data_IF_220758265495
#
_entry.id   IF_220758265495
#
_cell.length_a   1.000
_cell.length_b   1.000
_cell.length_c   1.000
_cell.angle_alpha   90.00
_cell.angle_beta   90.00
_cell.angle_gamma   90.00
#
_symmetry.space_group_name_H-M   'P 1'
#
loop_
_entity.id
_entity.type
_entity.pdbx_description
1 polymer ?
#
# COMPACT_ATOMS: atom_id res chain seq x y z
N UNK A 1 22.83 -14.46 -10.42
CA UNK A 1 21.78 -13.81 -10.98
C UNK A 1 20.86 -12.44 -9.96
N UNK A 2 21.21 -12.07 -8.78
CA UNK A 2 20.63 -10.80 -8.06
C UNK A 2 21.82 -9.79 -8.79
N UNK A 3 23.00 -9.56 -9.03
CA UNK A 3 23.63 -8.90 -9.30
C UNK A 3 23.17 -7.81 -10.95
N UNK A 4 23.42 -8.80 -11.84
CA UNK A 4 22.71 -8.38 -12.94
C UNK A 4 21.03 -7.53 -12.68
N UNK A 5 19.98 -7.79 -12.04
CA UNK A 5 18.58 -7.13 -12.11
C UNK A 5 18.89 -5.89 -11.46
N UNK A 6 20.12 -5.62 -10.09
CA UNK A 6 19.85 -4.46 -10.20
C UNK A 6 20.88 -3.72 -11.31
N UNK A 7 21.85 -3.96 -11.72
CA UNK A 7 22.36 -3.41 -12.72
C UNK A 7 21.55 -2.68 -14.25
N UNK A 8 20.63 -3.80 -14.21
CA UNK A 8 19.49 -3.26 -15.72
C UNK A 8 18.61 -2.51 -15.07
N UNK A 9 17.96 -2.18 -13.86
CA UNK A 9 17.26 -1.32 -13.24
C UNK A 9 18.30 -0.26 -13.25
N UNK A 10 19.62 -0.01 -12.50
CA UNK A 10 20.23 1.04 -12.76
C UNK A 10 20.23 1.65 -14.38
N UNK A 11 20.66 1.01 -15.28
CA UNK A 11 20.47 1.35 -16.50
C UNK A 11 19.15 1.91 -17.19
N UNK A 12 17.99 1.43 -16.41
CA UNK A 12 16.72 2.15 -17.03
C UNK A 12 16.85 3.53 -16.60
N UNK A 13 17.62 3.90 -15.55
CA UNK A 13 17.04 5.01 -14.47
C UNK A 13 18.23 5.79 -15.52
N UNK A 14 19.51 5.38 -15.94
CA UNK A 14 20.16 6.39 -16.41
C UNK A 14 19.58 6.85 -17.78
N UNK A 15 18.60 5.71 -18.43
CA UNK A 15 18.73 6.18 -19.84
C UNK A 15 17.45 7.43 -20.37
N UNK A 16 16.64 7.41 -18.79
CA UNK A 16 15.57 8.00 -18.73
C UNK A 16 16.27 9.95 -18.77
N UNK A 17 17.49 10.01 -18.30
CA UNK A 17 17.51 10.88 -18.10
C UNK A 17 18.13 12.31 -19.06
N UNK A 18 18.79 11.41 -20.28
CA UNK A 18 19.46 11.63 -21.34
C UNK A 18 18.14 12.26 -22.28
N UNK A 19 17.02 11.92 -22.52
CA UNK A 19 16.03 12.01 -23.35
C UNK A 19 15.25 13.59 -22.85
N UNK A 20 15.51 13.96 -21.34
CA UNK A 20 14.91 15.15 -20.83
C UNK A 20 15.51 16.59 -21.30
N UNK A 21 16.60 16.33 -22.20
CA UNK A 21 17.60 17.69 -22.30
C UNK A 21 17.04 18.31 -23.56
N UNK A 22 16.45 18.14 -24.54
CA UNK A 22 15.63 18.30 -25.82
C UNK A 22 14.21 19.27 -25.85
N UNK A 23 14.15 20.42 -25.66
CA UNK A 23 13.18 21.08 -25.85
C UNK A 23 12.43 22.08 -24.40
N UNK A 24 12.89 22.98 -24.21
CA UNK A 24 13.10 23.75 -22.69
C UNK A 24 11.95 24.95 -22.88
N UNK A 25 12.05 25.35 -24.56
CA UNK A 25 11.69 26.63 -25.24
C UNK A 25 10.35 26.40 -25.29
N UNK A 26 10.04 25.02 -26.14
CA UNK A 26 8.32 25.21 -26.72
C UNK A 26 7.62 24.72 -25.55
N UNK A 27 8.25 24.18 -24.49
CA UNK A 27 7.25 23.73 -23.45
C UNK A 27 6.52 24.56 -22.41
N UNK A 28 7.05 25.71 -22.56
CA UNK A 28 7.02 27.10 -21.16
C UNK A 28 5.50 27.53 -21.71
N UNK A 29 5.05 27.96 -22.96
CA UNK A 29 4.04 28.60 -23.65
C UNK A 29 3.04 27.73 -23.30
N UNK A 30 2.84 26.37 -23.55
CA UNK A 30 2.03 25.32 -23.52
C UNK A 30 1.60 24.95 -22.74
N UNK A 31 2.69 24.85 -21.43
CA UNK A 31 2.41 24.25 -19.94
C UNK A 31 1.50 24.96 -19.31
N UNK A 32 1.22 26.32 -19.58
CA UNK A 32 0.92 27.25 -18.92
C UNK A 32 -0.74 27.24 -19.07
N UNK A 33 -1.07 26.73 -19.89
CA UNK A 33 -2.43 26.34 -19.57
C UNK A 33 -2.98 25.06 -19.15
N UNK A 34 -2.37 24.30 -19.07
CA UNK A 34 -2.64 23.11 -18.32
C UNK A 34 -2.80 23.00 -16.89
N UNK A 35 -3.26 23.22 -16.15
CA UNK A 35 -3.65 23.27 -14.64
C UNK A 35 -3.58 22.16 -13.89
N UNK A 36 -4.97 21.12 -14.52
CA UNK A 36 -5.15 19.99 -13.96
C UNK A 36 -5.44 18.54 -14.84
N UNK A 37 -4.99 17.71 -14.06
CA UNK A 37 -5.12 16.25 -14.38
C UNK A 37 -5.32 14.97 -14.07
N UNK A 38 -5.98 14.02 -14.45
CA UNK A 38 -6.58 12.71 -14.27
C UNK A 38 -5.45 11.80 -13.84
N UNK A 39 -5.25 11.22 -12.79
CA UNK A 39 -4.74 10.09 -12.93
C UNK A 39 -4.70 8.48 -12.55
N UNK A 40 -4.57 7.57 -13.06
CA UNK A 40 -4.32 6.39 -12.38
C UNK A 40 -3.23 5.98 -11.87
N UNK A 41 -3.32 5.31 -11.07
CA UNK A 41 -2.47 4.52 -10.12
C UNK A 41 -2.43 3.13 -10.18
N UNK A 42 -1.40 2.27 -9.85
CA UNK A 42 -1.43 0.96 -9.69
C UNK A 42 -0.31 0.56 -9.08
N UNK A 43 0.19 0.02 -7.56
CA UNK A 43 1.21 -0.57 -6.86
C UNK A 43 0.52 -1.24 -5.82
N UNK A 44 0.55 -0.68 -4.25
CA UNK A 44 0.30 -1.62 -3.17
C UNK A 44 -1.54 -0.97 -3.06
N UNK A 45 -2.19 -1.05 -4.77
CA UNK A 45 -3.65 -0.78 -4.14
C UNK A 45 -4.03 -0.28 -6.04
N UNK A 46 -5.03 0.10 -6.15
CA UNK A 46 -5.43 0.80 -7.47
C UNK A 46 -6.24 2.01 -7.20
N UNK A 47 -5.56 3.30 -7.97
CA UNK A 47 -6.19 4.40 -7.61
C UNK A 47 -6.65 5.38 -8.78
N UNK A 48 -7.69 6.12 -8.30
CA UNK A 48 -7.91 7.59 -9.34
C UNK A 48 -7.63 8.38 -8.90
N UNK A 49 -6.80 9.55 -9.19
CA UNK A 49 -7.22 10.97 -8.97
C UNK A 49 -7.02 11.87 -9.24
N UNK A 50 -7.57 12.82 -8.88
CA UNK A 50 -7.40 14.48 -9.32
C UNK A 50 -5.94 15.03 -8.85
N UNK A 51 -5.60 15.89 -9.78
CA UNK A 51 -4.26 16.66 -9.64
C UNK A 51 -4.56 18.09 -10.39
N UNK A 52 -4.31 19.43 -9.10
CA UNK A 52 -3.94 20.71 -9.86
C UNK A 52 -2.88 21.04 -9.56
N UNK A 53 -2.47 22.06 -10.27
CA UNK A 53 -1.30 23.25 -10.21
C UNK A 53 -1.38 23.73 -9.17
N UNK A 54 -1.00 24.13 -8.23
CA UNK A 54 -1.23 25.28 -7.10
C UNK A 54 -0.05 26.65 -7.47
N UNK A 55 1.34 26.10 -7.39
CA UNK A 55 2.22 27.40 -7.50
C UNK A 55 3.24 26.08 -9.24
N UNK A 56 3.05 26.78 -10.26
CA UNK A 56 3.53 25.89 -11.35
C UNK A 56 5.15 25.66 -10.77
N UNK A 57 5.30 24.50 -11.39
CA UNK A 57 6.99 24.03 -11.42
C UNK A 57 7.25 23.60 -10.03
N UNK A 58 6.78 23.60 -9.17
CA UNK A 58 6.73 24.09 -7.67
C UNK A 58 5.90 23.22 -6.41
N UNK A 59 4.09 23.21 -6.76
CA UNK A 59 3.20 22.75 -6.08
C UNK A 59 2.17 22.39 -6.95
N UNK A 60 1.70 21.09 -6.23
CA UNK A 60 0.53 20.51 -6.58
C UNK A 60 -0.28 19.94 -5.78
N UNK A 61 -1.49 19.90 -5.93
CA UNK A 61 -2.88 19.37 -4.71
C UNK A 61 -3.25 18.49 -5.67
N UNK A 62 -3.14 17.53 -5.00
CA UNK A 62 -3.48 15.77 -5.37
C UNK A 62 -4.64 15.12 -4.53
N UNK A 63 -5.94 14.93 -4.70
CA UNK A 63 -7.09 14.31 -4.05
C UNK A 63 -7.63 13.12 -5.14
N UNK A 64 -7.63 11.61 -4.05
CA UNK A 64 -7.40 10.86 -4.90
C UNK A 64 -8.35 9.44 -4.37
N UNK A 65 -8.44 8.51 -5.06
CA UNK A 65 -9.08 7.00 -3.86
C UNK A 65 -8.82 6.18 -4.45
N UNK A 66 -8.31 5.36 -3.56
CA UNK A 66 -7.15 3.78 -3.66
C UNK A 66 -7.61 2.87 -3.21
N UNK A 67 -7.95 1.76 -3.64
CA UNK A 67 -8.24 0.65 -3.42
C UNK A 67 -7.34 -0.45 -3.21
N UNK A 68 -6.74 -1.63 -1.95
CA UNK A 68 -6.53 -2.74 -2.09
C UNK A 68 -7.34 -4.03 -1.67
N UNK A 69 -8.20 -4.91 -2.83
CA UNK A 69 -8.61 -5.73 -1.82
C UNK A 69 -7.69 -6.75 -2.26
N UNK A 70 -7.94 -7.93 -1.42
CA UNK A 70 -6.77 -8.84 -2.00
C UNK A 70 -7.39 -10.18 -0.96
N UNK A 71 -7.33 -11.41 -1.69
CA UNK A 71 -7.86 -12.45 -0.73
C UNK A 71 -6.79 -13.68 -1.22
N UNK A 72 -6.46 -14.50 -0.48
CA UNK A 72 -5.53 -15.95 -0.67
C UNK A 72 -6.16 -17.13 0.52
N UNK A 73 -7.12 -17.56 -0.17
CA UNK A 73 -7.59 -18.48 0.93
C UNK A 73 -7.14 -19.94 0.41
N UNK A 74 -6.59 -20.90 0.92
CA UNK A 74 -6.16 -22.29 1.09
C UNK A 74 -4.60 -22.55 1.28
N UNK A 75 -3.79 -21.90 1.52
CA UNK A 75 -2.60 -21.66 1.96
C UNK A 75 -2.55 -22.65 3.17
N UNK A 76 -1.54 -23.65 2.32
CA UNK A 76 -1.32 -24.85 2.95
C UNK A 76 0.03 -24.89 3.92
N UNK A 77 0.18 -24.63 4.99
CA UNK A 77 1.22 -24.34 5.38
C UNK A 77 1.30 -25.39 6.91
N UNK A 78 2.30 -26.34 7.14
CA UNK A 78 2.98 -26.98 8.25
C UNK A 78 3.49 -26.48 8.98
N UNK A 79 2.84 -26.65 10.49
CA UNK A 79 3.67 -25.53 11.43
C UNK A 79 3.44 -26.92 12.76
N UNK A 80 4.84 -27.18 13.32
CA UNK A 80 4.68 -27.80 14.11
C UNK A 80 4.05 -29.58 14.07
N UNK A 81 4.67 -30.03 12.76
CA UNK A 81 3.27 -31.69 12.27
C UNK A 81 2.33 -31.36 11.25
N UNK A 82 1.47 -30.64 11.98
CA UNK A 82 0.07 -30.40 11.96
C UNK A 82 0.03 -29.45 10.69
N UNK A 83 -0.72 -29.89 9.68
CA UNK A 83 -1.20 -29.45 8.33
C UNK A 83 -2.49 -28.02 8.79
N UNK A 84 -1.57 -26.79 8.18
CA UNK A 84 -2.69 -25.77 8.25
C UNK A 84 -3.63 -25.28 6.97
N UNK A 85 -4.71 -24.50 7.17
CA UNK A 85 -4.89 -24.10 5.83
C UNK A 85 -4.99 -22.00 6.79
N UNK A 86 -4.38 -21.79 5.40
CA UNK A 86 -4.43 -20.43 6.01
C UNK A 86 -5.12 -19.57 4.44
N UNK A 87 -5.95 -18.18 5.43
CA UNK A 87 -7.26 -17.48 4.20
C UNK A 87 -6.49 -16.21 5.24
N UNK A 88 -5.76 -15.42 4.16
CA UNK A 88 -5.58 -14.01 4.41
C UNK A 88 -6.54 -13.08 3.03
N UNK A 89 -7.19 -12.40 4.20
CA UNK A 89 -7.61 -10.86 3.05
C UNK A 89 -7.49 -9.57 3.80
N UNK A 90 -7.05 -8.95 2.49
CA UNK A 90 -6.90 -7.87 3.05
C UNK A 90 -7.66 -6.61 2.68
N UNK A 91 -8.36 -5.83 2.96
CA UNK A 91 -9.24 -4.53 2.41
C UNK A 91 -8.65 -3.25 3.11
N UNK A 92 -8.10 -2.47 2.08
CA UNK A 92 -7.80 -1.20 2.54
C UNK A 92 -8.15 -0.73 1.35
N UNK A 93 -9.20 0.59 1.57
CA UNK A 93 -10.10 1.91 1.03
C UNK A 93 -9.48 3.23 1.49
N UNK A 94 -9.03 4.15 0.80
CA UNK A 94 -8.69 5.38 1.19
C UNK A 94 -8.79 6.38 0.44
N UNK A 95 -9.69 7.15 1.17
CA UNK A 95 -9.40 8.69 0.32
C UNK A 95 -8.06 9.29 0.26
N UNK A 96 -7.55 10.31 0.20
CA UNK A 96 -5.68 11.11 0.21
C UNK A 96 -6.43 12.59 -0.34
N UNK A 97 -5.76 13.55 0.43
CA UNK A 97 -5.50 14.41 -0.19
C UNK A 97 -3.88 14.25 -0.01
N UNK A 98 -3.25 14.98 -1.04
CA UNK A 98 -1.65 14.92 -1.10
C UNK A 98 -1.01 16.31 -1.58
N UNK A 99 -0.05 16.90 -0.99
CA UNK A 99 0.58 17.60 -1.81
C UNK A 99 1.94 17.17 -2.32
N UNK A 100 2.42 17.98 -3.79
CA UNK A 100 3.68 17.53 -3.99
C UNK A 100 4.52 18.71 -3.99
N UNK A 101 5.48 18.48 -3.67
CA UNK A 101 6.58 19.59 -3.94
C UNK A 101 7.84 19.17 -3.99
N UNK A 102 8.24 20.15 -5.31
CA UNK A 102 9.26 20.09 -5.88
C UNK A 102 10.33 20.87 -5.79
N UNK A 103 11.35 20.48 -4.80
CA UNK A 103 12.38 21.32 -4.59
C UNK A 103 13.29 22.09 -5.50
N UNK A 104 13.63 21.12 -6.96
CA UNK A 104 14.53 21.55 -7.92
C UNK A 104 14.00 22.06 -8.93
N UNK A 105 12.55 21.93 -8.81
CA UNK A 105 11.71 22.17 -10.37
C UNK A 105 11.42 20.71 -11.47
N UNK A 106 12.09 20.21 -11.07
CA UNK A 106 12.78 18.70 -11.67
C UNK A 106 11.88 17.96 -11.83
N UNK A 107 12.05 16.48 -11.95
CA UNK A 107 11.01 15.07 -11.99
C UNK A 107 10.95 15.11 -10.21
N UNK A 108 12.31 14.91 -9.40
CA UNK A 108 11.74 14.85 -7.97
C UNK A 108 10.76 15.14 -7.23
N UNK A 109 10.41 15.12 -6.53
CA UNK A 109 9.20 15.34 -5.78
C UNK A 109 9.30 15.20 -3.92
N UNK A 110 9.07 15.67 -3.23
CA UNK A 110 8.35 15.25 -1.77
C UNK A 110 7.18 15.58 -1.33
N UNK A 111 6.27 14.36 -1.30
CA UNK A 111 4.93 14.17 -0.88
C UNK A 111 4.80 14.46 0.49
N UNK A 112 3.83 15.12 1.10
CA UNK A 112 3.40 15.21 2.08
C UNK A 112 1.96 15.23 1.80
N UNK A 113 0.65 14.53 2.55
CA UNK A 113 -0.57 14.67 2.74
C UNK A 113 -1.24 13.88 4.14
N UNK A 114 -2.42 13.44 4.11
CA UNK A 114 -3.23 12.29 4.77
C UNK A 114 -4.42 11.55 3.98
N UNK A 115 -4.17 10.82 4.46
CA UNK A 115 -5.41 9.33 4.07
C UNK A 115 -6.76 9.38 4.87
N UNK A 116 -7.67 9.10 4.55
CA UNK A 116 -9.12 8.91 5.51
C UNK A 116 -9.52 7.69 5.05
N UNK A 117 -9.18 6.32 5.67
CA UNK A 117 -9.61 4.66 5.44
C UNK A 117 -10.71 4.30 5.68
N UNK A 118 -11.65 4.49 4.96
CA UNK A 118 -12.59 3.42 5.12
C UNK A 118 -13.02 2.36 5.16
N UNK A 119 -11.98 1.67 5.03
CA UNK A 119 -11.21 0.05 5.35
C UNK A 119 -9.97 0.25 5.97
N UNK A 120 -9.68 -0.44 6.99
CA UNK A 120 -7.62 -0.63 6.99
C UNK A 120 -8.01 -1.69 7.81
N UNK A 121 -7.91 -3.54 7.37
CA UNK A 121 -8.41 -4.77 7.85
C UNK A 121 -7.45 -5.26 7.17
N UNK A 122 -6.88 -6.23 8.20
CA UNK A 122 -5.79 -7.36 7.26
C UNK A 122 -7.18 -8.39 8.04
N UNK A 123 -7.31 -9.73 7.64
CA UNK A 123 -7.83 -11.13 8.51
C UNK A 123 -7.17 -11.59 8.15
N UNK A 124 -6.50 -12.74 8.99
CA UNK A 124 -6.28 -14.08 8.91
C UNK A 124 -6.69 -15.15 9.29
N UNK A 125 -7.43 -16.13 8.83
CA UNK A 125 -8.05 -17.59 9.29
C UNK A 125 -7.19 -18.54 9.02
N UNK A 126 -6.93 -19.16 10.29
CA UNK A 126 -6.41 -20.37 10.43
C UNK A 126 -7.30 -21.38 10.65
N UNK A 127 -7.06 -22.54 9.83
CA UNK A 127 -7.78 -23.76 10.40
C UNK A 127 -7.05 -25.06 10.16
N UNK A 128 -7.20 -26.23 10.39
CA UNK A 128 -6.54 -27.12 10.79
C UNK A 128 -7.25 -28.50 9.21
N UNK A 129 -6.36 -28.78 8.47
CA UNK A 129 -6.98 -29.31 6.98
C UNK A 129 -7.18 -30.78 7.98
N UNK A 130 -6.32 -31.29 8.31
CA UNK A 130 -6.15 -32.88 9.06
C UNK A 130 -7.04 -33.09 10.17
N UNK A 131 -7.60 -33.82 10.63
CA UNK A 131 -7.62 -34.60 12.11
C UNK A 131 -6.46 -34.25 13.20
N UNK A 132 -6.83 -34.27 14.23
CA UNK A 132 -6.21 -34.19 15.01
C UNK A 132 -5.80 -34.73 16.30
N UNK A 133 -4.99 -35.32 16.83
CA UNK A 133 -4.91 -36.19 17.46
C UNK A 133 -4.40 -35.73 19.40
N UNK A 134 -5.03 -35.13 20.40
CA UNK A 134 -4.67 -35.49 21.44
C UNK A 134 -4.59 -36.15 22.33
N UNK A 135 -3.52 -36.48 22.75
CA UNK A 135 -3.12 -37.90 23.41
C UNK A 135 -4.05 -39.04 22.67
N UNK A 136 -5.18 -39.70 23.65
CA UNK A 136 -5.75 -40.96 22.82
C UNK A 136 -7.42 -40.52 22.56
N UNK A 137 -7.11 -39.07 22.15
CA UNK A 137 -8.90 -38.45 21.55
C UNK A 137 -8.28 -37.70 20.21
N UNK A 138 -9.09 -38.36 19.36
CA UNK A 138 -9.22 -37.74 17.94
C UNK A 138 -10.29 -36.82 17.42
N UNK A 139 -9.67 -35.14 17.07
CA UNK A 139 -10.43 -34.50 16.59
C UNK A 139 -10.91 -34.24 15.27
N UNK A 140 -12.02 -34.04 15.38
CA UNK A 140 -12.37 -33.82 13.77
C UNK A 140 -11.43 -32.47 13.28
N UNK A 141 -12.08 -31.94 11.74
CA UNK A 141 -11.30 -30.62 11.63
C UNK A 141 -12.31 -29.56 12.24
N UNK A 142 -13.74 -30.12 12.35
CA UNK A 142 -15.04 -28.99 12.60
C UNK A 142 -14.83 -28.68 14.14
N UNK A 143 -14.00 -29.65 15.23
CA UNK A 143 -14.23 -29.71 16.18
C UNK A 143 -12.83 -29.34 16.83
N UNK A 144 -12.09 -29.03 15.85
CA UNK A 144 -10.54 -28.74 16.06
C UNK A 144 -10.25 -27.25 16.69
N UNK A 145 -11.31 -26.56 15.80
CA UNK A 145 -11.18 -25.39 15.83
C UNK A 145 -10.54 -24.10 14.44
N UNK A 146 -11.13 -22.76 14.63
CA UNK A 146 -10.17 -21.84 14.25
C UNK A 146 -9.77 -21.05 14.80
N UNK A 147 -8.25 -21.13 14.42
CA UNK A 147 -7.70 -18.98 14.70
C UNK A 147 -8.29 -17.88 13.90
N UNK A 148 -8.77 -16.87 13.96
CA UNK A 148 -9.26 -15.79 13.27
C UNK A 148 -8.82 -14.74 14.36
N UNK A 149 -7.63 -13.60 13.34
CA UNK A 149 -6.81 -12.54 13.77
C UNK A 149 -7.19 -11.44 13.01
N UNK A 150 -7.82 -10.47 13.63
CA UNK A 150 -8.26 -8.97 13.05
C UNK A 150 -7.42 -8.35 13.24
N UNK A 151 -6.55 -7.81 12.34
CA UNK A 151 -5.68 -6.31 12.12
C UNK A 151 -6.33 -5.26 11.96
N UNK A 152 -6.52 -4.29 12.52
CA UNK A 152 -7.46 -2.97 12.37
C UNK A 152 -6.51 -1.51 12.50
N UNK A 153 -6.35 -0.48 11.71
CA UNK A 153 -5.43 0.19 11.47
C UNK A 153 -6.41 1.60 11.84
N UNK A 154 -5.68 2.91 11.88
CA UNK A 154 -6.30 3.79 12.31
C UNK A 154 -7.31 4.75 10.76
N UNK A 155 -9.12 4.90 11.56
CA UNK A 155 -9.01 5.73 10.00
C UNK A 155 -8.76 6.75 9.29
N UNK A 156 -7.86 7.63 10.03
CA UNK A 156 -6.62 8.72 9.49
C UNK A 156 -5.42 8.58 9.76
N UNK A 157 -4.70 8.83 8.90
CA UNK A 157 -2.75 8.80 8.87
C UNK A 157 -2.47 9.66 7.87
N UNK A 158 -1.40 10.36 8.33
CA UNK A 158 -0.46 11.25 7.99
C UNK A 158 0.03 10.86 6.81
N UNK A 159 0.45 11.17 5.43
CA UNK A 159 1.40 10.59 4.68
C UNK A 159 2.73 11.58 4.50
N UNK A 160 4.05 10.76 4.12
CA UNK A 160 5.03 11.42 3.98
C UNK A 160 5.66 10.25 2.78
N UNK A 161 6.33 10.70 2.04
CA UNK A 161 6.80 9.87 0.96
C UNK A 161 8.02 11.31 -0.28
N UNK A 162 8.50 10.23 -1.05
CA UNK A 162 9.69 10.85 -2.16
C UNK A 162 8.69 10.43 -3.36
N UNK A 163 8.98 10.58 -5.00
CA UNK A 163 8.65 10.43 -5.98
C UNK A 163 9.15 10.75 -7.02
N UNK A 164 8.46 10.33 -8.18
CA UNK A 164 9.54 10.90 -9.37
C UNK A 164 8.35 11.26 -10.41
N UNK A 165 8.25 11.90 -11.25
CA UNK A 165 7.30 12.64 -12.23
C UNK A 165 6.41 13.50 -11.69
N UNK A 166 5.78 14.27 -12.24
CA UNK A 166 4.96 15.37 -11.94
C UNK A 166 3.21 15.54 -11.99
N UNK A 167 2.83 15.74 -10.83
CA UNK A 167 1.20 15.37 -10.66
C UNK A 167 0.02 15.85 -11.92
N UNK A 168 0.97 16.77 -12.49
CA UNK A 168 -0.02 17.36 -13.61
C UNK A 168 1.05 17.48 -14.91
N UNK A 169 1.56 16.70 -15.48
CA UNK A 169 2.78 17.02 -16.32
C UNK A 169 2.55 17.70 -17.66
N UNK A 170 3.33 18.22 -18.09
CA UNK A 170 3.70 19.19 -19.19
C UNK A 170 3.32 19.34 -20.39
N UNK A 171 3.19 17.50 -20.71
CA UNK A 171 2.80 16.74 -22.01
C UNK A 171 1.09 16.64 -21.58
N UNK A 172 0.25 16.42 -22.20
CA UNK A 172 -0.65 16.20 -22.11
C UNK A 172 -0.88 13.92 -21.22
N UNK A 173 -0.15 13.68 -21.63
CA UNK A 173 0.41 12.18 -20.47
C UNK A 173 1.46 12.56 -20.20
N UNK A 174 1.71 11.89 -19.02
CA UNK A 174 3.09 11.88 -17.47
C UNK A 174 2.80 11.09 -17.02
N UNK A 175 3.76 10.06 -16.67
CA UNK A 175 4.28 8.86 -15.60
C UNK A 175 4.71 9.49 -13.97
N UNK A 176 4.46 8.87 -13.31
CA UNK A 176 4.94 9.09 -12.34
C UNK A 176 4.93 8.00 -11.40
N UNK A 177 6.07 7.68 -10.17
CA UNK A 177 6.16 6.82 -9.25
C UNK A 177 6.29 7.60 -7.62
N UNK A 178 5.62 7.08 -7.18
CA UNK A 178 5.51 7.67 -5.87
C UNK A 178 6.07 6.48 -4.37
N UNK A 179 6.89 6.41 -3.43
CA UNK A 179 7.45 5.72 -2.42
C UNK A 179 7.30 6.82 -0.95
N UNK A 180 6.56 5.61 0.06
CA UNK A 180 6.41 7.03 1.27
C UNK A 180 5.34 5.80 2.28
N UNK A 181 5.32 6.35 3.41
CA UNK A 181 4.70 5.26 3.71
C UNK A 181 2.87 6.40 4.63
N UNK A 182 2.37 5.46 4.93
CA UNK A 182 1.18 6.71 6.18
C UNK A 182 1.50 6.40 7.67
N UNK A 183 1.47 7.88 8.41
CA UNK A 183 1.52 7.18 10.00
C UNK A 183 -0.05 6.79 10.67
N UNK A 184 0.05 5.76 10.60
CA UNK A 184 -1.09 5.28 11.47
C UNK A 184 -0.92 5.48 13.55
N UNK A 185 -1.53 5.30 13.77
CA UNK A 185 -1.88 4.58 15.43
C UNK A 185 -1.31 3.20 15.76
N UNK A 186 -1.08 2.49 16.51
CA UNK A 186 -0.59 0.85 16.32
C UNK A 186 -1.89 0.36 16.07
N UNK A 187 -1.93 -0.90 15.67
CA UNK A 187 -3.17 -1.53 14.62
C UNK A 187 -3.78 -2.13 16.17
N UNK A 188 -4.76 -2.24 15.80
CA UNK A 188 -5.83 -2.88 17.09
C UNK A 188 -5.79 -4.61 16.44
N UNK A 189 -5.68 -5.15 17.53
CA UNK A 189 -5.47 -6.54 17.40
C UNK A 189 -6.78 -7.33 17.77
N UNK A 190 -7.74 -8.24 17.07
CA UNK A 190 -8.65 -9.21 17.34
C UNK A 190 -8.24 -10.52 17.52
N UNK A 191 -8.29 -11.21 18.44
CA UNK A 191 -7.71 -12.63 18.29
C UNK A 191 -9.12 -13.56 18.64
N UNK A 192 -10.08 -14.12 17.82
CA UNK A 192 -10.73 -15.47 17.44
C UNK A 192 -10.99 -16.50 17.46
N UNK A 193 -10.46 -17.58 18.98
CA UNK A 193 -10.30 -18.91 18.69
C UNK A 193 -11.48 -19.81 19.32
N UNK A 194 -11.34 -21.04 18.53
CA UNK A 194 -12.37 -21.94 18.70
C UNK A 194 -12.09 -22.96 18.82
N UNK A 195 -12.78 -23.79 19.41
CA UNK A 195 -12.49 -25.28 19.62
C UNK A 195 -11.37 -25.79 20.82
N UNK A 196 -10.28 -26.52 20.42
CA UNK A 196 -9.40 -27.06 21.45
C UNK A 196 -8.74 -25.80 21.74
N UNK A 197 -8.28 -24.89 20.80
CA UNK A 197 -7.43 -23.51 20.66
C UNK A 197 -8.26 -22.82 21.15
N UNK A 198 -9.49 -22.36 21.91
CA UNK A 198 -9.92 -21.66 22.78
C UNK A 198 -9.42 -20.48 23.67
N UNK A 199 -8.39 -21.07 24.46
CA UNK A 199 -7.47 -20.45 25.17
C UNK A 199 -6.62 -19.28 24.73
N UNK A 200 -6.14 -19.29 23.49
CA UNK A 200 -5.23 -18.90 22.69
C UNK A 200 -6.33 -17.00 22.44
N UNK A 201 -7.27 -17.01 22.83
CA UNK A 201 -7.68 -15.97 23.17
C UNK A 201 -7.01 -14.96 24.29
N UNK A 202 -5.90 -15.38 25.11
CA UNK A 202 -5.63 -15.16 25.86
C UNK A 202 -4.29 -13.74 25.72
N UNK A 203 -4.35 -14.69 24.62
CA UNK A 203 -2.87 -13.83 23.93
C UNK A 203 -3.20 -12.62 22.93
N UNK A 204 -4.31 -12.29 23.24
CA UNK A 204 -4.57 -11.30 22.45
C UNK A 204 -3.82 -9.71 22.62
N UNK A 205 -3.63 -9.60 24.23
CA UNK A 205 -3.41 -8.50 24.99
C UNK A 205 -1.88 -8.63 24.54
N UNK A 206 -1.35 -9.84 24.46
CA UNK A 206 0.53 -9.48 23.98
C UNK A 206 0.35 -9.83 22.58
N UNK A 207 -0.31 -9.80 21.80
CA UNK A 207 0.00 -9.34 20.07
C UNK A 207 -0.54 -8.17 20.33
N UNK A 208 -1.34 -7.06 20.81
CA UNK A 208 -1.66 -6.10 20.43
C UNK A 208 0.00 -5.47 21.48
N UNK A 209 0.48 -5.36 22.10
CA UNK A 209 1.95 -5.41 22.59
C UNK A 209 2.57 -5.42 21.86
N UNK A 210 2.89 -6.70 21.40
CA UNK A 210 4.02 -6.85 20.63
C UNK A 210 4.02 -5.88 18.89
N UNK A 211 3.05 -5.83 18.53
CA UNK A 211 2.36 -5.16 17.34
C UNK A 211 2.51 -3.17 17.33
N UNK A 212 2.51 -3.02 18.51
CA UNK A 212 2.51 -1.62 19.09
C UNK A 212 2.97 -0.70 17.98
N UNK A 213 4.62 -1.15 18.13
CA UNK A 213 5.49 -0.79 16.74
C UNK A 213 4.73 -0.15 15.41
N UNK A 214 4.14 -1.11 14.85
CA UNK A 214 3.28 -1.17 13.56
C UNK A 214 3.00 -0.28 13.01
N UNK A 215 3.07 1.08 13.32
CA UNK A 215 2.61 2.03 13.54
C UNK A 215 2.21 2.74 11.36
N UNK A 216 2.97 2.07 10.81
CA UNK A 216 3.64 2.28 9.61
C UNK A 216 2.83 1.43 8.20
N UNK A 217 1.98 2.03 7.50
CA UNK A 217 1.72 1.60 6.00
C UNK A 217 2.34 1.75 4.80
N UNK A 218 3.20 1.28 4.38
CA UNK A 218 3.90 1.12 3.33
C UNK A 218 3.42 1.32 1.85
N UNK A 219 3.54 2.34 1.35
CA UNK A 219 2.93 2.72 -0.01
C UNK A 219 3.79 3.14 -1.31
N UNK A 220 3.87 2.33 -2.09
CA UNK A 220 4.77 2.81 -3.57
C UNK A 220 3.50 2.34 -4.57
N UNK A 221 3.90 3.30 -5.06
CA UNK A 221 2.73 3.42 -7.14
C UNK A 221 3.22 3.74 -7.83
N UNK A 222 3.04 3.11 -8.98
CA UNK A 222 3.09 3.85 -10.23
C UNK A 222 1.61 4.73 -10.79
N UNK A 223 1.90 5.78 -11.49
CA UNK A 223 0.67 6.40 -11.66
C UNK A 223 1.24 6.90 -13.27
N UNK A 224 0.09 6.66 -13.76
CA UNK A 224 -0.26 7.39 -15.72
C UNK A 224 -1.16 8.51 -15.64
N UNK A 225 -1.04 10.03 -15.56
CA UNK A 225 -1.62 11.02 -15.64
C UNK A 225 -2.09 11.79 -17.15
N UNK A 226 -3.28 12.55 -17.68
CA UNK A 226 -3.85 12.88 -18.63
C UNK A 226 -3.75 14.42 -18.32
N UNK A 227 -3.33 15.70 -18.48
CA UNK A 227 -3.32 17.10 -18.33
C UNK A 227 -4.59 17.64 -19.41
N UNK A 228 -5.45 18.18 -18.69
CA UNK A 228 -6.31 19.08 -19.16
C UNK A 228 -6.28 20.65 -18.62
#
# INVERSE_FOLDING_TARGET
>A
MKKLCIALVMSLFFYGSIYAQETIEEITENSLERKNAIGFSGGTGLGIDYSRVWKPNKLYLTAGFNALVFSIKGIEQEISGENLLVDTELDFKNFDMKISYHPFSNAFKLVGGVGFFSSSNTNVKTTFKDNIVVGEVEFNTEDSGSLDIDVNWSEVAPYLGLGFGRAVPNKRWGFAADLGTYFSSSPEITLDATGIIEQSKDQEALLNESFESFKFIPYATLRVSYSF
#
